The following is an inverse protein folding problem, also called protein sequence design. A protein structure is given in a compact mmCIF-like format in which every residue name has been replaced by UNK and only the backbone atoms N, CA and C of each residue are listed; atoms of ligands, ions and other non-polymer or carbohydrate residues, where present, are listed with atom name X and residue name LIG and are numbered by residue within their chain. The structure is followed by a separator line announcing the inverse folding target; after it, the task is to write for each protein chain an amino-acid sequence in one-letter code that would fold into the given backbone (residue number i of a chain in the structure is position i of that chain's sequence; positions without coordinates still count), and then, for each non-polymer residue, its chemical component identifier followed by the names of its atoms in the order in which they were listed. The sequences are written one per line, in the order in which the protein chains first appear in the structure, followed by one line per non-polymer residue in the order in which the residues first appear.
data_IF_853767792221
#
_entry.id   IF_853767792221
#
_cell.length_a   1.000
_cell.length_b   1.000
_cell.length_c   1.000
_cell.angle_alpha   90.00
_cell.angle_beta   90.00
_cell.angle_gamma   90.00
#
_symmetry.space_group_name_H-M   'P 1'
#
loop_
_entity.id
_entity.type
_entity.pdbx_description
1 polymer ?
#
# COMPACT_ATOMS: atom_id res chain seq x y z
N UNK A 1 -17.20 27.50 11.26
CA UNK A 1 -18.53 26.58 10.99
C UNK A 1 -19.26 26.09 12.36
N UNK A 2 -18.92 26.12 13.36
CA UNK A 2 -20.01 25.88 14.22
C UNK A 2 -21.06 26.92 14.39
N UNK A 3 -20.68 28.63 14.36
CA UNK A 3 -21.46 29.53 14.26
C UNK A 3 -22.21 29.48 13.37
N UNK A 4 -22.02 29.09 12.37
CA UNK A 4 -22.88 29.28 11.04
C UNK A 4 -24.36 27.70 11.52
N UNK A 5 -23.33 26.70 11.74
CA UNK A 5 -24.60 25.93 11.79
C UNK A 5 -25.51 26.14 13.29
N UNK A 6 -25.08 26.93 14.11
CA UNK A 6 -25.81 27.60 15.68
C UNK A 6 -27.22 27.76 15.44
N UNK A 7 -26.42 28.75 14.11
CA UNK A 7 -27.47 29.41 13.67
C UNK A 7 -28.75 28.82 12.61
N UNK A 8 -28.47 27.86 11.84
CA UNK A 8 -29.29 26.99 11.23
C UNK A 8 -30.22 26.59 11.88
N UNK A 9 -29.79 25.90 13.11
CA UNK A 9 -30.47 24.68 13.70
C UNK A 9 -31.08 25.67 14.84
N UNK A 10 -31.29 26.55 14.85
CA UNK A 10 -31.97 27.57 15.80
C UNK A 10 -32.90 28.67 15.24
N UNK A 11 -34.30 28.26 15.34
CA UNK A 11 -35.64 28.89 14.34
C UNK A 11 -35.75 30.13 14.80
N UNK A 12 -35.07 30.83 15.84
CA UNK A 12 -34.89 32.67 16.30
C UNK A 12 -33.90 33.19 15.46
N UNK A 13 -32.77 32.45 15.74
CA UNK A 13 -31.45 32.83 15.47
C UNK A 13 -31.57 32.68 13.69
N UNK A 14 -32.13 32.32 13.07
CA UNK A 14 -32.37 31.65 11.84
C UNK A 14 -33.07 33.10 11.47
N UNK A 15 -34.00 32.89 11.43
CA UNK A 15 -35.08 34.09 11.35
C UNK A 15 -34.53 35.56 11.57
N UNK A 16 -33.91 36.14 12.70
CA UNK A 16 -33.13 37.27 12.70
C UNK A 16 -31.91 37.22 11.48
N UNK A 17 -31.42 36.38 11.03
CA UNK A 17 -30.31 36.05 9.93
C UNK A 17 -30.85 36.27 8.63
N UNK A 18 -31.83 35.85 8.24
CA UNK A 18 -32.68 35.91 6.99
C UNK A 18 -33.68 36.89 6.70
N UNK A 19 -33.54 37.94 8.13
CA UNK A 19 -34.43 38.71 7.67
C UNK A 19 -34.44 40.10 6.90
N UNK A 20 -33.67 40.28 6.40
CA UNK A 20 -32.91 41.10 4.87
C UNK A 20 -32.90 40.62 3.77
N UNK A 21 -33.80 38.93 3.67
CA UNK A 21 -33.91 38.54 2.77
C UNK A 21 -35.18 38.96 1.88
N UNK A 22 -35.02 38.67 0.36
CA UNK A 22 -36.57 38.89 0.27
C UNK A 22 -37.30 37.48 0.09
N UNK A 23 -38.47 37.01 0.17
CA UNK A 23 -38.92 36.01 -0.31
C UNK A 23 -38.00 35.11 -1.43
N UNK A 24 -38.33 35.45 -2.43
CA UNK A 24 -37.29 34.68 -3.29
C UNK A 24 -35.90 34.25 -2.91
N UNK A 25 -35.16 35.14 -2.60
CA UNK A 25 -33.94 34.74 -1.87
C UNK A 25 -33.86 33.54 -0.78
N UNK A 26 -35.33 33.97 -0.56
CA UNK A 26 -35.60 32.91 0.78
C UNK A 26 -35.93 31.30 0.42
N UNK A 27 -36.63 31.62 -1.14
CA UNK A 27 -36.68 30.28 -2.08
C UNK A 27 -35.91 29.54 -2.47
N UNK A 28 -34.62 30.20 -2.95
CA UNK A 28 -33.24 30.02 -3.47
C UNK A 28 -32.57 29.27 -2.64
N UNK A 29 -32.33 29.82 -1.33
CA UNK A 29 -31.74 29.33 -0.16
C UNK A 29 -32.19 27.76 0.08
N UNK A 30 -33.73 27.93 0.25
CA UNK A 30 -34.35 26.09 0.18
C UNK A 30 -34.24 25.74 -0.65
N UNK A 31 -34.06 25.88 -1.52
CA UNK A 31 -33.91 25.09 -3.02
C UNK A 31 -32.54 24.26 -2.83
N UNK A 32 -31.44 24.95 -2.79
CA UNK A 32 -29.80 24.13 -2.29
C UNK A 32 -30.00 24.04 -1.11
N UNK A 33 -30.48 24.43 -0.24
CA UNK A 33 -30.09 23.15 0.63
C UNK A 33 -30.95 21.38 0.24
N UNK A 34 -32.19 21.99 -0.28
CA UNK A 34 -33.08 20.38 -0.66
C UNK A 34 -32.11 19.58 -1.64
N UNK A 35 -30.95 20.23 -2.48
CA UNK A 35 -30.46 19.84 -3.53
C UNK A 35 -29.37 19.27 -2.78
N UNK A 36 -29.06 19.76 -1.69
CA UNK A 36 -27.63 19.45 -0.62
C UNK A 36 -28.35 17.64 0.04
N UNK A 37 -29.70 18.17 0.35
CA UNK A 37 -30.26 16.76 0.83
C UNK A 37 -30.28 15.98 -0.51
N UNK A 38 -30.63 16.37 -1.31
CA UNK A 38 -31.31 14.90 -2.30
C UNK A 38 -29.55 14.26 -2.61
N UNK A 39 -28.73 15.38 -3.11
CA UNK A 39 -27.69 14.54 -3.20
C UNK A 39 -26.85 13.69 -2.31
N UNK A 40 -27.11 14.22 -0.84
CA UNK A 40 -26.77 13.28 0.13
C UNK A 40 -27.33 11.94 0.48
N UNK A 41 -28.63 11.60 0.48
CA UNK A 41 -29.47 10.79 0.19
C UNK A 41 -29.40 9.66 -1.15
N UNK A 42 -29.06 10.20 -2.29
CA UNK A 42 -28.20 9.41 -3.26
C UNK A 42 -27.36 8.70 -2.78
N UNK A 43 -26.00 9.56 -1.90
CA UNK A 43 -24.71 8.78 -1.26
C UNK A 43 -25.15 7.38 -0.85
N UNK A 44 -25.72 8.13 0.11
CA UNK A 44 -26.48 6.93 1.16
C UNK A 44 -27.36 5.97 0.85
N UNK A 45 -27.81 6.26 0.09
CA UNK A 45 -28.97 4.97 -0.39
C UNK A 45 -28.12 4.03 -1.48
N UNK A 46 -26.38 4.38 -2.05
CA UNK A 46 -25.54 4.35 -2.90
C UNK A 46 -25.11 3.41 -2.02
N UNK A 47 -24.54 4.13 -0.69
CA UNK A 47 -23.34 3.15 0.36
C UNK A 47 -24.44 2.01 0.43
N UNK A 48 -25.89 1.93 0.75
CA UNK A 48 -26.61 1.09 1.51
C UNK A 48 -26.55 0.06 0.57
N UNK A 49 -27.11 -0.13 -0.26
CA UNK A 49 -26.65 -1.00 -1.87
C UNK A 49 -25.83 -1.66 -1.99
N UNK A 50 -23.95 -0.69 -2.01
CA UNK A 50 -22.83 -1.63 -2.10
C UNK A 50 -23.22 -2.23 -1.14
N UNK A 51 -22.98 -1.94 0.34
CA UNK A 51 -22.94 -2.51 1.22
C UNK A 51 -24.30 -4.30 1.40
N UNK A 52 -25.79 -3.79 0.99
CA UNK A 52 -25.86 -5.14 0.58
C UNK A 52 -25.45 -5.89 -0.17
N UNK A 53 -24.98 -5.71 -1.68
CA UNK A 53 -24.71 -6.57 -2.44
C UNK A 53 -22.91 -7.05 -1.82
N UNK A 54 -22.15 -6.42 -1.02
CA UNK A 54 -21.28 -7.07 -0.43
C UNK A 54 -21.59 -7.99 0.74
N UNK A 55 -22.66 -7.49 1.72
CA UNK A 55 -23.03 -8.73 2.35
C UNK A 55 -23.61 -9.72 1.52
N UNK A 56 -24.12 -9.91 0.47
CA UNK A 56 -24.80 -10.86 -0.15
C UNK A 56 -24.25 -11.88 -1.17
N UNK A 57 -22.77 -10.91 -1.78
CA UNK A 57 -22.10 -12.23 -1.48
C UNK A 57 -20.73 -12.69 -0.70
N UNK A 58 -20.87 -12.26 0.91
CA UNK A 58 -20.03 -12.70 1.57
C UNK A 58 -20.87 -13.98 1.95
N UNK A 59 -21.99 -13.65 2.42
CA UNK A 59 -23.03 -14.66 2.50
C UNK A 59 -23.32 -15.62 1.86
N UNK A 60 -22.96 -15.37 0.10
CA UNK A 60 -23.10 -16.39 -0.55
C UNK A 60 -22.02 -17.47 -0.45
N UNK A 61 -20.40 -16.38 -0.54
CA UNK A 61 -19.17 -17.19 -0.60
C UNK A 61 -19.47 -18.03 0.93
N UNK A 62 -20.07 -17.65 1.82
CA UNK A 62 -20.15 -18.58 3.38
C UNK A 62 -20.91 -19.86 3.38
N UNK A 63 -21.98 -19.73 2.30
CA UNK A 63 -22.26 -20.81 1.99
C UNK A 63 -21.82 -21.38 1.34
N UNK A 64 -21.10 -21.58 -0.08
CA UNK A 64 -20.40 -22.38 -0.87
C UNK A 64 -19.18 -22.90 -0.35
N UNK A 65 -18.81 -22.30 0.84
CA UNK A 65 -17.67 -22.98 2.04
C UNK A 65 -18.06 -23.82 2.84
N UNK A 66 -19.29 -23.86 2.99
CA UNK A 66 -20.18 -24.96 3.71
C UNK A 66 -20.40 -25.70 3.29
N UNK A 67 -21.10 -25.24 1.95
CA UNK A 67 -21.12 -26.83 1.42
C UNK A 67 -20.51 -27.75 1.27
N UNK A 68 -19.15 -26.99 0.58
CA UNK A 68 -17.72 -27.67 0.68
C UNK A 68 -17.07 -28.45 1.62
N UNK A 69 -17.77 -28.57 2.89
CA UNK A 69 -17.46 -28.99 4.48
C UNK A 69 -15.83 -28.15 4.67
N UNK A 70 -15.91 -27.09 3.89
CA UNK A 70 -14.42 -26.58 4.72
C UNK A 70 -15.18 -25.26 5.79
N UNK A 71 -14.19 -24.77 6.06
CA UNK A 71 -14.69 -24.16 7.32
C UNK A 71 -13.58 -22.77 7.06
N UNK A 72 -13.90 -21.14 7.15
CA UNK A 72 -12.99 -19.70 7.28
C UNK A 72 -12.00 -20.29 7.63
N UNK A 73 -11.19 -21.04 8.93
CA UNK A 73 -9.78 -21.53 9.16
C UNK A 73 -9.25 -22.34 8.08
N UNK A 74 -9.67 -23.05 7.08
CA UNK A 74 -9.11 -23.93 6.52
C UNK A 74 -8.50 -22.95 4.89
N UNK A 75 -9.55 -21.89 4.76
CA UNK A 75 -9.01 -20.61 3.76
C UNK A 75 -8.02 -20.47 4.31
N UNK A 76 -7.49 -19.80 5.78
CA UNK A 76 -6.74 -19.27 6.13
C UNK A 76 -5.80 -19.50 5.87
N UNK A 77 -5.14 -20.78 6.13
CA UNK A 77 -4.10 -21.87 6.13
C UNK A 77 -3.20 -21.94 4.97
N UNK A 78 -3.99 -21.91 3.81
CA UNK A 78 -3.75 -21.67 2.41
C UNK A 78 -2.86 -20.46 2.14
N UNK A 79 -3.23 -19.40 2.90
CA UNK A 79 -2.83 -17.92 2.50
C UNK A 79 -1.52 -18.04 3.10
N UNK A 80 -1.03 -18.48 4.23
CA UNK A 80 0.35 -18.35 5.17
C UNK A 80 1.06 -18.86 4.22
N UNK A 81 0.50 -20.22 3.77
CA UNK A 81 1.94 -21.54 2.38
C UNK A 81 2.39 -20.49 1.47
N UNK A 82 2.86 -19.03 1.75
CA UNK A 82 3.87 -18.17 0.86
C UNK A 82 5.24 -19.21 0.97
N UNK A 83 5.27 -19.68 -0.43
CA UNK A 83 6.69 -20.41 -0.45
C UNK A 83 8.03 -19.36 -0.18
N UNK A 84 8.95 -19.91 0.93
CA UNK A 84 9.63 -19.44 1.31
C UNK A 84 10.44 -18.76 -0.11
N UNK A 85 11.29 -17.77 0.19
CA UNK A 85 11.67 -17.18 -1.20
C UNK A 85 13.02 -18.26 -1.41
N UNK A 86 12.92 -18.64 -2.44
CA UNK A 86 13.89 -18.97 -3.24
C UNK A 86 15.55 -18.37 -3.35
N UNK A 87 16.32 -18.87 -2.18
CA UNK A 87 17.41 -17.82 -2.05
C UNK A 87 18.24 -18.09 -3.47
N UNK A 88 18.76 -17.64 -3.91
CA UNK A 88 19.53 -17.54 -5.60
C UNK A 88 20.83 -17.67 -5.19
N UNK A 89 21.38 -18.12 -5.40
CA UNK A 89 22.80 -18.93 -5.86
C UNK A 89 23.59 -17.49 -5.46
N UNK A 90 25.11 -17.51 -4.85
CA UNK A 90 25.36 -15.96 -4.47
C UNK A 90 26.35 -16.32 -6.08
N UNK A 91 26.78 -15.75 -6.37
CA UNK A 91 27.60 -15.12 -7.73
C UNK A 91 28.93 -16.07 -7.41
N UNK A 92 29.48 -16.55 -8.19
CA UNK A 92 30.66 -16.97 -8.21
C UNK A 92 31.83 -15.81 -8.05
N UNK A 93 32.63 -15.68 -7.33
CA UNK A 93 34.08 -14.92 -7.70
C UNK A 93 35.00 -14.76 -8.54
N UNK A 94 35.23 -13.69 -9.05
CA UNK A 94 35.71 -12.74 -10.00
C UNK A 94 37.51 -12.93 -9.81
N UNK A 95 37.52 -12.40 -8.88
CA UNK A 95 38.76 -12.38 -8.58
C UNK A 95 39.95 -13.50 -7.53
N UNK A 96 40.90 -14.03 -7.14
CA UNK A 96 41.92 -14.55 -6.49
C UNK A 96 42.51 -13.85 -6.11
N UNK A 97 43.16 -14.14 -4.53
CA UNK A 97 44.49 -13.92 -3.90
C UNK A 97 44.58 -14.89 -3.59
N UNK A 98 46.14 -15.42 -3.15
CA UNK A 98 46.57 -16.18 -1.91
C UNK A 98 47.75 -15.62 -1.04
N UNK A 99 47.15 -15.18 -0.22
CA UNK A 99 48.31 -14.10 1.30
C UNK A 99 48.16 -15.42 2.27
N UNK A 100 49.62 -15.50 2.63
CA UNK A 100 49.91 -16.80 3.83
C UNK A 100 49.72 -18.07 3.80
N UNK A 101 49.06 -18.25 2.21
CA UNK A 101 48.47 -19.86 2.19
C UNK A 101 46.94 -19.92 2.26
N UNK A 102 46.37 -18.78 2.08
CA UNK A 102 44.91 -19.15 2.64
C UNK A 102 44.56 -17.90 1.28
N UNK A 103 43.68 -18.51 0.13
CA UNK A 103 42.70 -18.15 -0.52
C UNK A 103 41.46 -16.97 -0.08
N UNK A 104 41.79 -16.34 -1.04
CA UNK A 104 40.64 -14.76 -0.60
C UNK A 104 40.21 -14.55 -2.17
N UNK A 105 39.26 -14.58 -2.21
CA UNK A 105 38.16 -14.60 -3.74
C UNK A 105 37.36 -12.98 -3.53
N UNK A 106 37.14 -12.81 -4.45
CA UNK A 106 36.26 -11.33 -4.72
C UNK A 106 35.59 -11.63 -5.80
N UNK A 107 34.05 -11.70 -5.88
CA UNK A 107 32.66 -11.38 -6.75
C UNK A 107 32.69 -10.01 -7.58
N UNK A 108 33.90 -8.97 -7.66
CA UNK A 108 34.58 -7.64 -7.95
C UNK A 108 33.27 -7.01 -7.78
N UNK A 109 32.27 -7.51 -6.75
CA UNK A 109 31.09 -6.78 -6.37
C UNK A 109 30.54 -6.22 -5.30
N UNK A 110 30.73 -4.89 -4.43
CA UNK A 110 30.90 -4.07 -2.92
C UNK A 110 31.80 -4.16 -2.87
N UNK A 111 32.35 -4.29 -1.46
CA UNK A 111 33.44 -3.76 -0.74
C UNK A 111 34.87 -4.67 -1.50
N UNK A 112 36.04 -4.14 -1.66
CA UNK A 112 36.66 -4.58 -2.06
C UNK A 112 38.17 -5.04 -1.27
N UNK A 113 38.12 -6.43 -0.77
CA UNK A 113 39.14 -6.77 0.70
C UNK A 113 40.65 -6.12 0.31
N UNK A 114 40.85 -6.06 1.46
CA UNK A 114 42.22 -5.53 1.79
C UNK A 114 43.22 -6.30 1.67
N UNK A 115 43.60 -6.80 0.93
CA UNK A 115 44.59 -8.07 0.10
C UNK A 115 44.46 -7.19 -1.68
N UNK A 116 43.11 -7.46 -1.77
CA UNK A 116 43.34 -6.71 -3.41
C UNK A 116 43.55 -5.53 -3.03
N UNK A 117 43.18 -4.40 -2.32
CA UNK A 117 43.99 -3.36 -2.23
C UNK A 117 44.94 -2.86 -2.30
N UNK A 118 45.62 -3.44 -1.11
CA UNK A 118 46.90 -2.95 -0.91
C UNK A 118 47.53 -3.61 -2.17
N UNK A 119 47.47 -4.53 -2.79
CA UNK A 119 48.27 -4.81 -4.14
C UNK A 119 47.90 -3.97 -5.17
N UNK A 120 46.94 -3.38 -5.26
CA UNK A 120 46.51 -2.30 -6.45
C UNK A 120 46.86 -1.13 -6.46
N UNK A 121 47.19 -0.34 -4.56
CA UNK A 121 47.73 0.79 -4.54
C UNK A 121 49.00 0.62 -4.63
N UNK A 122 49.65 -0.83 -4.31
CA UNK A 122 51.19 -0.96 -4.58
C UNK A 122 51.54 -1.04 -6.44
N UNK A 123 50.84 -0.83 -7.42
CA UNK A 123 50.69 -0.59 -8.38
C UNK A 123 50.77 -1.54 -9.48
N UNK A 124 50.12 -3.04 -9.16
CA UNK A 124 49.50 -4.24 -9.73
C UNK A 124 48.19 -3.93 -10.24
N UNK A 125 47.68 -4.38 -11.30
CA UNK A 125 46.58 -4.17 -12.19
C UNK A 125 45.33 -5.59 -11.23
N UNK A 126 44.32 -5.32 -10.93
CA UNK A 126 43.47 -5.72 -10.53
C UNK A 126 43.20 -6.97 -11.45
N UNK A 127 43.33 -7.09 -12.60
CA UNK A 127 43.31 -8.18 -13.68
C UNK A 127 44.07 -9.45 -13.31
N UNK A 128 45.45 -9.15 -12.73
CA UNK A 128 46.45 -10.25 -12.36
C UNK A 128 45.81 -10.83 -11.90
N UNK A 129 45.12 -11.14 -11.31
CA UNK A 129 44.65 -11.62 -10.01
C UNK A 129 42.82 -12.35 -10.56
N UNK A 130 42.84 -11.85 -11.78
CA UNK A 130 41.45 -12.63 -11.88
C UNK A 130 41.67 -13.87 -12.32
N UNK A 131 40.45 -15.06 -12.08
CA UNK A 131 40.37 -16.35 -12.26
C UNK A 131 40.80 -16.88 -12.99
N UNK A 132 41.41 -17.77 -13.70
CA UNK A 132 41.72 -18.34 -14.50
C UNK A 132 40.10 -18.59 -15.64
N UNK A 133 40.18 -18.04 -16.43
CA UNK A 133 38.64 -18.48 -17.22
C UNK A 133 37.45 -17.67 -17.58
N UNK A 134 38.15 -16.59 -16.45
CA UNK A 134 36.84 -15.24 -16.67
C UNK A 134 37.39 -14.59 -17.36
N UNK A 135 37.20 -14.07 -18.60
CA UNK A 135 37.32 -12.90 -19.67
C UNK A 135 36.37 -11.79 -19.33
#
# INVERSE_FOLDING_TARGET
MNEFINVLTHGRRFKAAVKELSLEELKDVAAKLNKVIDDREVEEQAEAAANAERNERIANILAQIEQNGLSIEDLGDITTAKAAPKKRAPRPPKYQITVDGELITWTGQGRMPTVFKTEVEAGKSIDTFLIPGME
#
